data_IF_921512334964
#
_entry.id   IF_921512334964
#
_cell.length_a   1.000
_cell.length_b   1.000
_cell.length_c   1.000
_cell.angle_alpha   90.00
_cell.angle_beta   90.00
_cell.angle_gamma   90.00
#
_symmetry.space_group_name_H-M   'P 1'
#
loop_
_entity.id
_entity.type
_entity.pdbx_description
1 polymer ?
#
# COMPACT_ATOMS: atom_id res chain seq x y z
N UNK A 1 -16.91 -32.52 35.70
CA UNK A 1 -16.27 -33.20 34.67
C UNK A 1 -14.87 -33.80 35.24
N UNK A 2 -14.41 -35.10 34.52
CA UNK A 2 -12.98 -35.06 35.11
C UNK A 2 -12.34 -34.34 33.50
N UNK A 3 -11.19 -33.51 34.18
CA UNK A 3 -10.50 -33.01 32.90
C UNK A 3 -9.73 -34.17 32.39
N UNK A 4 -9.11 -35.23 32.42
CA UNK A 4 -8.37 -35.77 31.58
C UNK A 4 -9.35 -35.81 30.25
N UNK A 5 -10.65 -36.37 30.56
CA UNK A 5 -11.68 -36.40 29.54
C UNK A 5 -12.06 -35.02 28.77
N UNK A 6 -11.98 -34.16 29.27
CA UNK A 6 -12.00 -32.68 28.04
C UNK A 6 -11.13 -32.29 27.38
N UNK A 7 -9.52 -33.05 28.30
CA UNK A 7 -8.16 -32.63 27.58
C UNK A 7 -8.30 -33.45 25.87
N UNK A 8 -9.19 -34.42 26.32
CA UNK A 8 -9.08 -35.84 25.04
C UNK A 8 -10.58 -35.03 23.96
N UNK A 9 -11.47 -34.67 24.27
CA UNK A 9 -12.40 -34.49 23.52
C UNK A 9 -11.68 -33.38 22.76
N UNK A 10 -10.88 -32.31 23.18
CA UNK A 10 -10.74 -30.80 22.70
C UNK A 10 -9.40 -31.68 21.65
N UNK A 11 -8.67 -31.85 21.93
CA UNK A 11 -7.48 -33.10 21.20
C UNK A 11 -8.57 -33.90 20.14
N UNK A 12 -9.54 -34.30 20.34
CA UNK A 12 -9.83 -35.06 18.82
C UNK A 12 -10.93 -33.91 18.38
N UNK A 13 -10.28 -32.60 18.81
CA UNK A 13 -11.49 -31.55 17.60
C UNK A 13 -13.34 -31.92 18.15
N UNK A 14 -13.57 -32.29 19.27
CA UNK A 14 -15.17 -32.77 19.32
C UNK A 14 -15.73 -31.55 19.62
N UNK A 15 -16.82 -30.70 19.14
CA UNK A 15 -17.45 -29.56 19.94
C UNK A 15 -18.36 -29.91 20.51
N UNK A 16 -18.17 -29.55 21.88
CA UNK A 16 -19.27 -29.61 23.28
C UNK A 16 -19.20 -28.49 23.99
N UNK A 17 -19.95 -28.36 24.75
CA UNK A 17 -20.64 -26.90 25.73
C UNK A 17 -20.39 -27.50 26.73
N UNK A 18 -19.72 -26.83 27.85
CA UNK A 18 -19.72 -27.34 29.01
C UNK A 18 -20.56 -26.77 30.16
N UNK A 19 -21.59 -27.00 31.16
CA UNK A 19 -22.27 -26.07 31.84
C UNK A 19 -22.30 -27.06 33.12
N UNK A 20 -22.78 -26.28 34.33
CA UNK A 20 -22.96 -26.67 35.57
C UNK A 20 -21.36 -28.25 35.85
N UNK A 21 -20.66 -28.16 35.48
CA UNK A 21 -19.83 -29.26 35.58
C UNK A 21 -20.06 -30.58 35.07
N UNK A 22 -20.92 -30.63 33.55
CA UNK A 22 -21.28 -31.61 32.51
C UNK A 22 -20.49 -31.30 30.96
N UNK A 23 -20.74 -32.26 30.76
CA UNK A 23 -20.19 -31.71 29.09
C UNK A 23 -21.31 -31.98 28.06
N UNK A 24 -21.71 -31.13 27.85
CA UNK A 24 -22.93 -31.41 26.53
C UNK A 24 -22.67 -30.89 25.32
N UNK A 25 -23.48 -32.13 24.36
CA UNK A 25 -23.51 -32.10 22.96
C UNK A 25 -24.82 -32.07 22.50
N UNK A 26 -24.73 -31.72 21.09
CA UNK A 26 -26.29 -31.75 20.62
C UNK A 26 -26.99 -33.19 20.20
N UNK A 27 -28.18 -33.01 19.82
CA UNK A 27 -29.27 -33.93 19.64
C UNK A 27 -28.63 -34.76 18.40
N UNK A 28 -27.72 -34.78 17.59
CA UNK A 28 -27.74 -35.72 16.37
C UNK A 28 -26.08 -35.66 16.93
N UNK A 29 -25.26 -35.33 17.64
CA UNK A 29 -23.81 -35.70 17.63
C UNK A 29 -24.03 -36.90 18.69
N UNK A 30 -24.84 -36.80 19.91
CA UNK A 30 -25.17 -37.62 20.85
C UNK A 30 -25.44 -39.02 19.80
N UNK A 31 -26.06 -39.22 18.80
CA UNK A 31 -26.37 -40.33 18.59
C UNK A 31 -25.36 -40.93 17.37
N UNK A 32 -24.17 -39.78 16.74
CA UNK A 32 -23.07 -40.40 16.37
C UNK A 32 -22.10 -40.96 17.47
N UNK A 33 -21.65 -40.24 18.50
CA UNK A 33 -20.61 -41.14 19.61
C UNK A 33 -21.05 -42.06 20.43
N UNK A 34 -22.72 -42.28 20.42
CA UNK A 34 -22.94 -43.76 20.92
C UNK A 34 -23.03 -44.77 20.04
N UNK A 35 -22.95 -44.57 18.37
CA UNK A 35 -22.79 -45.53 17.34
C UNK A 35 -21.52 -45.37 17.50
N UNK A 36 -20.84 -44.81 17.64
CA UNK A 36 -18.99 -44.66 17.10
C UNK A 36 -18.06 -45.59 18.53
N UNK A 37 -18.77 -44.56 19.41
CA UNK A 37 -18.04 -45.51 20.44
C UNK A 37 -18.58 -46.80 21.21
N UNK A 38 -19.79 -47.42 20.53
CA UNK A 38 -20.70 -48.20 21.11
C UNK A 38 -21.11 -48.38 22.03
N UNK A 39 -21.75 -47.37 22.81
CA UNK A 39 -21.60 -47.21 24.36
C UNK A 39 -22.62 -48.28 25.19
N UNK A 40 -24.13 -48.21 24.04
CA UNK A 40 -24.99 -48.87 24.65
C UNK A 40 -24.50 -50.62 24.90
N UNK A 41 -23.90 -51.43 24.09
CA UNK A 41 -23.66 -52.40 23.96
C UNK A 41 -22.24 -52.88 25.14
N UNK A 42 -21.82 -53.21 25.97
CA UNK A 42 -21.15 -53.22 27.23
C UNK A 42 -19.81 -54.24 26.53
N UNK A 43 -19.66 -54.49 25.43
CA UNK A 43 -18.65 -55.52 24.63
C UNK A 43 -17.42 -54.63 24.89
N UNK A 44 -16.44 -55.88 25.75
CA UNK A 44 -15.03 -55.05 25.72
C UNK A 44 -14.19 -55.91 24.90
N UNK A 45 -14.13 -55.22 23.96
CA UNK A 45 -12.79 -55.41 22.65
C UNK A 45 -11.39 -55.60 23.51
N UNK A 46 -11.23 -56.59 22.59
CA UNK A 46 -9.37 -56.92 23.39
C UNK A 46 -8.76 -56.52 22.40
N UNK A 47 -7.67 -55.01 22.88
CA UNK A 47 -7.17 -54.24 21.86
C UNK A 47 -5.72 -55.10 21.75
N UNK A 48 -5.40 -55.39 20.36
CA UNK A 48 -4.06 -55.79 20.10
C UNK A 48 -3.17 -54.98 20.09
N UNK A 49 -1.87 -55.04 20.44
CA UNK A 49 -0.99 -53.95 20.23
C UNK A 49 -0.30 -53.52 19.09
N UNK A 50 -0.89 -53.99 18.09
CA UNK A 50 -0.44 -53.49 16.53
C UNK A 50 -1.66 -52.62 15.99
N UNK A 51 -2.52 -52.67 16.83
CA UNK A 51 -4.13 -51.99 16.26
C UNK A 51 -3.92 -50.13 15.70
N UNK A 52 -3.93 -50.06 14.91
CA UNK A 52 -4.19 -48.84 14.72
C UNK A 52 -6.01 -48.27 15.07
N UNK A 53 -5.87 -46.81 15.81
CA UNK A 53 -7.13 -46.23 15.88
C UNK A 53 -7.84 -46.07 14.82
N UNK A 54 -8.13 -46.71 14.20
CA UNK A 54 -9.04 -46.80 12.99
C UNK A 54 -9.70 -48.06 12.83
N UNK A 55 -9.02 -48.80 13.28
CA UNK A 55 -9.12 -50.89 13.03
C UNK A 55 -9.73 -51.03 14.33
N UNK A 56 -9.43 -50.41 15.44
CA UNK A 56 -10.40 -50.20 16.93
C UNK A 56 -11.59 -50.06 16.34
N UNK A 57 -11.76 -48.40 15.61
CA UNK A 57 -13.00 -48.12 15.87
C UNK A 57 -14.56 -48.87 15.01
N UNK A 58 -13.36 -49.33 14.16
CA UNK A 58 -14.23 -50.49 12.84
C UNK A 58 -14.42 -51.82 13.78
N UNK A 59 -13.69 -52.34 14.42
CA UNK A 59 -13.98 -53.36 15.21
C UNK A 59 -14.95 -52.64 16.41
N UNK A 60 -15.23 -51.63 16.83
CA UNK A 60 -16.51 -51.50 17.92
C UNK A 60 -17.79 -50.83 17.63
N UNK A 61 -17.57 -49.99 16.42
CA UNK A 61 -18.77 -49.77 15.53
C UNK A 61 -19.04 -50.30 14.09
N UNK A 62 -18.41 -50.75 13.91
CA UNK A 62 -18.34 -51.67 12.76
C UNK A 62 -18.84 -50.56 11.13
N UNK A 63 -17.91 -49.90 11.37
CA UNK A 63 -17.93 -48.44 10.96
C UNK A 63 -16.66 -47.92 9.90
N UNK A 64 -16.54 -48.16 8.93
CA UNK A 64 -15.03 -48.08 8.45
C UNK A 64 -14.84 -46.44 8.38
N UNK A 65 -14.14 -45.46 9.40
CA UNK A 65 -13.50 -44.61 9.83
C UNK A 65 -12.23 -44.07 9.04
N UNK A 66 -12.22 -43.07 8.11
CA UNK A 66 -11.09 -43.05 7.55
C UNK A 66 -10.34 -41.91 7.93
N UNK A 67 -9.05 -41.64 8.05
CA UNK A 67 -8.49 -40.06 8.30
C UNK A 67 -8.84 -38.56 7.40
N UNK A 68 -9.50 -38.21 8.47
CA UNK A 68 -10.22 -36.79 7.82
C UNK A 68 -9.29 -35.79 7.32
N UNK A 69 -7.62 -35.62 7.73
CA UNK A 69 -6.69 -34.88 7.37
C UNK A 69 -5.61 -35.92 7.98
N UNK A 70 -4.97 -36.44 6.36
CA UNK A 70 -3.95 -37.10 7.06
C UNK A 70 -2.41 -36.24 6.86
N UNK A 71 -2.92 -35.13 6.17
CA UNK A 71 -1.58 -33.82 5.84
C UNK A 71 -1.61 -32.91 6.08
N UNK A 72 -1.30 -31.69 7.27
CA UNK A 72 -0.71 -30.71 7.81
C UNK A 72 -0.30 -29.74 6.72
N UNK A 73 -0.59 -28.49 6.25
CA UNK A 73 0.43 -27.72 5.68
C UNK A 73 0.44 -26.49 6.50
N UNK A 74 1.51 -26.24 7.22
CA UNK A 74 1.76 -25.03 7.70
C UNK A 74 2.36 -24.01 6.66
N UNK A 75 1.87 -22.36 7.56
CA UNK A 75 2.16 -21.05 6.43
C UNK A 75 2.27 -19.74 7.26
N UNK A 76 3.33 -19.40 6.82
CA UNK A 76 3.38 -17.85 7.38
C UNK A 76 2.84 -16.59 6.59
N UNK A 77 2.55 -15.99 7.58
CA UNK A 77 1.64 -14.87 6.81
C UNK A 77 2.69 -14.09 6.51
N UNK A 78 2.82 -13.73 5.35
CA UNK A 78 2.76 -12.76 4.04
C UNK A 78 3.15 -11.18 4.50
N UNK A 79 4.00 -10.41 3.51
CA UNK A 79 3.46 -9.21 3.94
C UNK A 79 1.73 -8.74 3.09
N UNK A 80 1.21 -7.97 3.69
CA UNK A 80 -0.29 -7.97 3.64
C UNK A 80 -0.45 -6.93 2.34
N UNK A 81 -1.42 -7.57 0.95
CA UNK A 81 -1.20 -6.98 0.06
C UNK A 81 -1.65 -5.48 0.08
N UNK A 82 -1.04 -4.36 -1.09
CA UNK A 82 -0.87 -3.15 -1.02
C UNK A 82 -1.87 -2.53 -2.02
N UNK A 83 -2.65 -1.67 -1.51
CA UNK A 83 -3.95 -1.16 -2.23
C UNK A 83 -4.00 0.67 -2.08
N UNK A 84 -2.71 1.22 -1.90
CA UNK A 84 -2.55 2.41 -1.88
C UNK A 84 -2.14 3.17 -3.16
N UNK A 85 -2.57 4.16 -3.98
CA UNK A 85 -2.01 4.87 -4.90
C UNK A 85 -0.60 5.49 -4.61
N UNK A 86 0.01 5.00 -5.96
CA UNK A 86 1.40 5.22 -6.18
C UNK A 86 1.30 6.70 -6.68
N UNK A 87 1.84 7.97 -5.28
CA UNK A 87 1.76 8.98 -5.70
C UNK A 87 3.27 9.34 -5.16
N UNK A 88 3.76 10.31 -5.51
CA UNK A 88 5.22 11.00 -4.94
C UNK A 88 5.02 12.14 -3.87
N UNK A 89 5.75 12.39 -2.69
CA UNK A 89 5.44 13.12 -1.79
C UNK A 89 5.65 14.64 -2.21
N UNK A 90 4.33 15.10 -2.05
CA UNK A 90 4.05 16.99 -2.60
C UNK A 90 4.18 17.30 -3.91
N UNK A 91 3.91 16.19 -4.35
CA UNK A 91 3.95 17.21 -6.00
C UNK A 91 2.19 16.69 -6.78
N UNK A 92 1.88 18.03 -6.84
CA UNK A 92 0.84 18.33 -7.59
C UNK A 92 0.67 18.06 -9.42
N UNK A 93 1.89 19.05 -9.76
CA UNK A 93 2.04 18.69 -11.41
C UNK A 93 3.44 18.27 -11.69
N UNK A 94 3.88 18.26 -12.52
CA UNK A 94 5.35 17.94 -12.91
C UNK A 94 5.74 20.05 -13.78
N UNK A 95 5.94 20.48 -13.38
CA UNK A 95 6.43 22.03 -14.11
C UNK A 95 7.99 22.23 -13.60
N UNK A 96 8.88 22.93 -14.41
CA UNK A 96 9.82 22.98 -14.23
C UNK A 96 9.81 24.77 -13.30
N UNK A 97 9.28 24.68 -12.15
CA UNK A 97 10.02 25.76 -11.44
C UNK A 97 11.57 26.06 -11.01
N UNK A 98 12.08 27.24 -11.16
CA UNK A 98 13.18 27.36 -10.96
C UNK A 98 13.82 27.40 -9.36
N UNK A 99 14.84 26.85 -8.99
CA UNK A 99 15.30 26.87 -7.80
C UNK A 99 15.20 28.10 -6.44
N UNK A 100 14.68 29.23 -7.31
CA UNK A 100 14.51 29.98 -6.03
C UNK A 100 13.31 29.88 -5.40
N UNK A 101 12.46 29.13 -5.94
CA UNK A 101 11.42 28.81 -5.00
C UNK A 101 11.56 28.15 -4.23
N UNK A 102 12.49 26.86 -3.48
CA UNK A 102 12.73 26.39 -2.72
C UNK A 102 12.35 25.37 -2.90
N UNK A 103 12.87 24.09 -1.35
CA UNK A 103 12.52 22.69 -1.98
C UNK A 103 10.86 22.55 -1.96
N UNK A 104 9.58 23.47 -1.60
CA UNK A 104 8.56 22.86 -1.55
C UNK A 104 7.72 23.22 -3.18
N UNK A 105 8.73 23.87 -3.99
CA UNK A 105 8.47 24.08 -5.11
C UNK A 105 6.95 24.81 -5.43
N UNK A 106 6.37 25.57 -4.46
CA UNK A 106 4.82 25.91 -4.79
C UNK A 106 4.49 27.10 -5.64
N UNK A 107 3.11 27.31 -6.48
CA UNK A 107 3.47 28.43 -7.63
C UNK A 107 3.65 29.64 -6.99
N UNK A 108 3.04 29.55 -5.58
CA UNK A 108 2.09 30.79 -5.18
C UNK A 108 3.90 31.51 -4.65
N UNK A 109 4.77 30.95 -4.41
CA UNK A 109 6.05 31.08 -3.99
C UNK A 109 6.58 32.17 -5.01
N UNK A 110 6.32 31.06 -6.27
CA UNK A 110 7.34 31.60 -7.64
C UNK A 110 6.35 32.77 -7.97
N UNK A 111 5.18 33.07 -7.94
CA UNK A 111 4.81 34.08 -8.27
C UNK A 111 5.40 35.10 -7.63
N UNK A 112 5.50 35.79 -6.11
CA UNK A 112 5.76 36.64 -5.16
C UNK A 112 7.15 36.85 -5.40
N UNK A 113 8.13 35.82 -5.56
CA UNK A 113 9.34 36.47 -6.41
C UNK A 113 9.48 37.22 -7.58
N UNK A 114 8.44 37.25 -8.38
CA UNK A 114 8.66 38.06 -9.23
C UNK A 114 8.22 39.24 -9.19
N UNK A 115 7.28 39.33 -8.31
CA UNK A 115 6.94 40.57 -7.53
C UNK A 115 8.07 41.69 -6.87
N UNK A 116 8.64 41.27 -6.67
CA UNK A 116 9.63 41.59 -5.43
C UNK A 116 10.51 42.21 -6.50
N UNK A 117 11.07 42.12 -7.42
CA UNK A 117 12.08 42.51 -8.04
C UNK A 117 11.89 43.64 -9.06
N UNK A 118 10.50 43.86 -9.22
CA UNK A 118 9.89 45.47 -9.99
C UNK A 118 10.92 46.65 -9.14
N UNK A 119 10.76 46.52 -7.69
CA UNK A 119 10.90 47.52 -6.59
C UNK A 119 12.30 48.26 -6.64
N UNK A 120 13.01 48.06 -7.28
CA UNK A 120 14.65 48.36 -7.29
C UNK A 120 15.16 49.64 -8.40
N UNK A 121 13.89 49.57 -9.22
CA UNK A 121 14.04 50.04 -10.40
C UNK A 121 13.36 51.43 -11.67
N UNK A 122 12.04 51.60 -9.92
CA UNK A 122 10.85 52.31 -10.45
C UNK A 122 10.40 53.19 -9.31
N UNK A 123 11.15 54.17 -9.38
CA UNK A 123 10.41 55.50 -8.51
C UNK A 123 9.10 56.13 -9.20
N UNK A 124 7.70 55.93 -8.85
CA UNK A 124 6.28 56.74 -9.30
C UNK A 124 5.26 56.75 -8.16
N UNK A 125 4.46 57.05 -8.11
CA UNK A 125 4.31 58.02 -6.78
C UNK A 125 3.21 57.65 -5.86
N UNK A 126 3.45 58.16 -4.68
CA UNK A 126 2.41 58.23 -4.25
C UNK A 126 0.66 58.90 -3.98
N UNK A 127 -0.43 58.55 -5.08
CA UNK A 127 -1.73 59.18 -5.06
C UNK A 127 -2.82 58.35 -4.03
N UNK A 128 -3.81 59.34 -3.55
CA UNK A 128 -4.28 59.12 -2.23
C UNK A 128 -5.60 58.47 -2.05
N UNK A 129 -5.82 57.87 -1.32
CA UNK A 129 -7.16 57.69 -0.62
C UNK A 129 -8.23 58.22 -2.01
N UNK A 130 -9.17 57.25 -2.43
CA UNK A 130 -10.43 57.40 -2.57
C UNK A 130 -10.92 55.82 -2.56
N UNK A 131 -12.01 55.46 -1.87
CA UNK A 131 -12.71 54.59 -1.98
C UNK A 131 -13.93 54.53 -2.88
N UNK A 132 -13.57 53.56 -4.02
CA UNK A 132 -14.70 53.06 -5.07
C UNK A 132 -14.47 51.67 -5.13
N UNK A 133 -15.01 50.89 -4.52
CA UNK A 133 -15.61 49.46 -4.50
C UNK A 133 -16.25 48.79 -6.38
N UNK A 134 -15.23 48.97 -7.36
CA UNK A 134 -15.09 48.24 -8.35
C UNK A 134 -14.27 46.82 -8.42
N UNK A 135 -15.23 45.60 -9.13
CA UNK A 135 -14.98 44.34 -9.26
C UNK A 135 -13.77 44.35 -9.94
N UNK A 136 -12.29 44.04 -8.48
CA UNK A 136 -11.06 43.81 -8.96
C UNK A 136 -11.47 42.43 -9.90
N UNK A 137 -11.38 42.35 -11.59
CA UNK A 137 -10.70 41.45 -11.98
C UNK A 137 -9.79 41.98 -12.01
N UNK A 138 -8.63 41.57 -10.99
CA UNK A 138 -7.48 41.71 -11.01
C UNK A 138 -6.69 41.11 -12.17
N UNK A 139 -6.93 41.75 -13.47
CA UNK A 139 -5.36 41.55 -14.61
C UNK A 139 -4.79 41.81 -13.79
N UNK A 140 -4.11 40.81 -12.83
CA UNK A 140 -2.62 40.87 -11.95
C UNK A 140 -2.07 41.07 -13.27
N UNK A 141 -0.92 41.67 -13.90
CA UNK A 141 -0.06 41.74 -14.76
C UNK A 141 0.82 40.79 -14.38
N UNK A 142 0.34 40.26 -15.56
CA UNK A 142 0.47 38.61 -15.18
C UNK A 142 2.12 38.21 -14.90
N UNK A 143 2.17 37.91 -13.74
CA UNK A 143 3.63 37.21 -12.72
C UNK A 143 4.45 36.50 -13.66
N UNK A 144 5.36 37.19 -14.71
CA UNK A 144 6.62 36.61 -15.14
C UNK A 144 7.14 35.31 -13.84
N UNK A 145 6.48 34.31 -14.22
CA UNK A 145 7.33 33.00 -13.43
C UNK A 145 8.81 32.58 -14.22
N UNK A 146 10.03 32.71 -13.14
CA UNK A 146 11.13 31.93 -14.28
C UNK A 146 11.08 31.01 -14.09
N UNK A 147 11.29 30.23 -14.88
CA UNK A 147 11.18 28.76 -15.48
C UNK A 147 12.58 28.13 -16.16
N UNK A 148 12.81 26.91 -15.40
CA UNK A 148 14.20 26.83 -15.78
C UNK A 148 14.03 24.98 -16.98
N UNK A 149 14.19 25.57 -18.53
CA UNK A 149 14.03 25.45 -19.43
C UNK A 149 15.39 24.35 -20.05
N UNK A 150 15.73 23.32 -20.18
CA UNK A 150 16.67 23.16 -20.51
C UNK A 150 16.64 23.31 -21.94
N UNK A 151 18.10 24.14 -22.27
CA UNK A 151 18.49 24.58 -23.70
C UNK A 151 19.11 23.26 -24.29
N UNK A 152 19.11 22.99 -25.98
CA UNK A 152 19.80 22.56 -26.75
C UNK A 152 20.81 22.95 -27.54
N UNK A 153 21.60 22.82 -27.94
CA UNK A 153 22.28 23.35 -29.31
C UNK A 153 22.40 22.05 -30.89
N UNK A 154 21.98 23.01 -31.91
CA UNK A 154 22.38 22.04 -33.27
C UNK A 154 23.51 21.49 -33.37
N UNK A 155 23.81 20.28 -33.60
CA UNK A 155 25.66 20.10 -34.00
C UNK A 155 25.80 20.57 -35.47
N UNK A 156 25.01 20.47 -36.13
CA UNK A 156 25.14 21.41 -37.69
C UNK A 156 25.37 23.09 -37.83
N UNK A 157 24.56 24.08 -37.11
CA UNK A 157 23.93 25.49 -37.36
C UNK A 157 24.45 26.30 -35.58
N UNK A 158 24.81 25.43 -34.92
CA UNK A 158 25.42 26.03 -33.09
C UNK A 158 24.19 26.42 -32.90
N UNK A 159 22.65 26.69 -33.37
CA UNK A 159 21.58 27.79 -33.22
C UNK A 159 21.47 26.64 -31.44
N UNK A 160 20.56 27.60 -30.66
CA UNK A 160 20.05 26.93 -29.18
C UNK A 160 18.64 27.15 -29.51
N UNK A 161 18.50 25.92 -29.37
CA UNK A 161 16.61 25.71 -28.96
C UNK A 161 16.38 24.78 -27.69
N UNK A 162 14.73 24.78 -27.70
CA UNK A 162 13.92 23.53 -26.68
C UNK A 162 13.95 22.41 -27.19
N UNK A 163 13.81 22.45 -28.68
CA UNK A 163 13.33 21.50 -29.27
C UNK A 163 14.60 20.67 -29.68
N UNK A 164 13.93 19.03 -29.85
CA UNK A 164 14.92 18.13 -30.32
C UNK A 164 15.16 18.10 -31.44
N UNK A 165 14.69 18.74 -32.50
CA UNK A 165 14.67 19.00 -33.83
C UNK A 165 15.02 20.63 -33.62
N UNK A 166 15.69 20.82 -34.82
CA UNK A 166 16.13 22.29 -34.81
C UNK A 166 15.35 22.84 -36.52
N UNK A 167 14.77 23.79 -36.02
CA UNK A 167 13.61 24.62 -37.04
C UNK A 167 14.70 25.18 -38.32
N UNK A 168 16.28 25.58 -38.68
CA UNK A 168 16.96 25.91 -39.51
C UNK A 168 17.60 24.80 -39.97
N UNK A 169 17.95 24.11 -39.39
CA UNK A 169 19.40 22.73 -39.99
C UNK A 169 18.57 21.14 -40.12
N UNK A 170 17.27 21.35 -39.62
CA UNK A 170 16.28 20.13 -39.95
C UNK A 170 17.22 18.96 -38.90
N UNK A 171 18.52 18.66 -38.06
CA UNK A 171 19.22 18.08 -37.36
C UNK A 171 18.84 18.20 -36.25
N UNK A 172 19.30 16.81 -35.48
CA UNK A 172 18.86 16.59 -34.13
C UNK A 172 19.78 17.98 -32.98
N UNK A 173 19.16 18.14 -32.30
CA UNK A 173 19.74 18.83 -31.23
C UNK A 173 20.15 18.20 -30.01
N UNK A 174 21.47 18.24 -29.54
CA UNK A 174 21.66 18.01 -28.31
C UNK A 174 21.92 18.65 -26.79
N UNK A 175 22.00 17.89 -25.64
CA UNK A 175 22.14 18.78 -24.84
C UNK A 175 23.17 19.23 -24.51
N UNK A 176 23.56 20.42 -23.95
CA UNK A 176 24.55 21.38 -24.20
C UNK A 176 24.63 21.90 -22.45
N UNK A 177 25.18 21.52 -21.53
CA UNK A 177 25.49 21.35 -20.00
C UNK A 177 26.83 22.14 -20.02
N UNK A 178 26.59 23.43 -20.01
CA UNK A 178 28.07 24.67 -19.53
C UNK A 178 28.54 23.39 -18.55
N UNK A 179 29.84 22.84 -18.78
CA UNK A 179 30.72 22.49 -17.92
C UNK A 179 31.10 23.50 -17.13
N UNK A 180 30.42 23.94 -16.25
CA UNK A 180 30.83 24.99 -14.86
C UNK A 180 32.49 24.05 -14.40
N UNK A 181 33.38 24.88 -14.45
CA UNK A 181 34.31 23.96 -13.74
C UNK A 181 34.09 23.89 -12.58
N UNK A 182 34.20 22.94 -11.33
CA UNK A 182 33.78 22.75 -10.17
C UNK A 182 35.89 22.75 -10.00
N UNK A 183 36.20 23.95 -9.68
CA UNK A 183 37.53 23.97 -8.95
C UNK A 183 37.25 23.32 -7.42
N UNK A 184 38.02 21.80 -6.93
CA UNK A 184 38.26 21.70 -5.74
C UNK A 184 39.22 22.60 -5.54
N UNK A 185 38.93 23.42 -4.26
CA UNK A 185 40.26 23.99 -3.05
C UNK A 185 39.61 23.19 -1.28
#
# INVERSE_FOLDING_TARGET
>A
YEEPIKKILEKAFIPHKTKENKIFFSKSMNFIYKTIFNLEDKNSIEIENADNVFTYFYKVSLLKIKNKAPYFMGSRMGRPEKSERKSMKGIHALFPLSDVVGSSRLFEKAMGYSARKKNENETIPKKSNSFEMESKRNIVETGKIKIDICRKKCSKCGKSSIFNICQNCGAHTSFFALKIPFSMG
#
